data_IF_319857457325
#
_entry.id   IF_319857457325
#
_cell.length_a   1.000
_cell.length_b   1.000
_cell.length_c   1.000
_cell.angle_alpha   90.00
_cell.angle_beta   90.00
_cell.angle_gamma   90.00
#
_symmetry.space_group_name_H-M   'P 1'
#
loop_
_entity.id
_entity.type
_entity.pdbx_description
1 polymer ?
#
# COMPACT_ATOMS: atom_id res chain seq x y z
N UNK A 1 -11.78 5.75 9.09
CA UNK A 1 -11.17 6.15 7.66
C UNK A 1 -11.69 4.61 6.62
N UNK A 2 -12.19 3.78 6.70
CA UNK A 2 -12.04 2.75 6.01
C UNK A 2 -12.75 1.48 6.68
N UNK A 3 -14.20 1.11 6.26
CA UNK A 3 -14.91 -0.04 7.17
C UNK A 3 -15.10 -1.25 5.96
N UNK A 4 -15.23 -2.51 6.38
CA UNK A 4 -15.15 -3.57 5.04
C UNK A 4 -16.31 -3.93 6.17
N UNK A 5 -16.98 -4.47 5.95
CA UNK A 5 -18.35 -5.42 6.54
C UNK A 5 -18.43 -6.65 5.69
N UNK A 6 -18.07 -7.97 6.61
CA UNK A 6 -18.65 -9.04 5.68
C UNK A 6 -18.15 -9.06 4.35
N UNK A 7 -16.98 -8.72 4.05
CA UNK A 7 -16.38 -8.87 2.26
C UNK A 7 -15.99 -10.02 1.91
N UNK A 8 -16.67 -10.67 0.75
CA UNK A 8 -16.05 -11.89 0.04
C UNK A 8 -15.22 -11.20 -1.35
N UNK A 9 -14.93 -11.97 -1.73
CA UNK A 9 -14.21 -12.45 -3.29
C UNK A 9 -13.99 -13.35 -4.17
N UNK A 10 -13.99 -13.68 -5.07
CA UNK A 10 -13.48 -14.72 -5.37
C UNK A 10 -12.89 -14.65 -7.07
N UNK A 11 -11.83 -15.54 -7.05
CA UNK A 11 -11.21 -15.20 -8.70
C UNK A 11 -12.02 -15.80 -9.75
N UNK A 12 -13.12 -16.13 -10.43
CA UNK A 12 -13.72 -17.39 -10.83
C UNK A 12 -14.47 -18.30 -10.16
N UNK A 13 -13.81 -19.19 -9.61
CA UNK A 13 -14.39 -20.32 -8.63
C UNK A 13 -13.31 -20.49 -7.74
N UNK A 14 -12.67 -19.46 -7.30
CA UNK A 14 -11.73 -19.96 -6.08
C UNK A 14 -11.65 -18.50 -5.38
N UNK A 15 -11.99 -19.00 -3.64
CA UNK A 15 -12.16 -17.71 -2.63
C UNK A 15 -11.07 -17.28 -2.66
N UNK A 16 -11.21 -15.75 -2.30
CA UNK A 16 -9.15 -15.12 -2.27
C UNK A 16 -10.06 -14.24 -0.86
N UNK A 17 -10.90 -13.91 -0.87
CA UNK A 17 -11.14 -13.41 1.00
C UNK A 17 -12.64 -14.15 1.05
N UNK A 18 -12.60 -14.53 2.36
CA UNK A 18 -13.86 -14.63 2.87
C UNK A 18 -14.26 -14.17 4.12
N UNK A 19 -15.54 -13.31 4.29
CA UNK A 19 -16.14 -12.72 5.33
C UNK A 19 -14.98 -12.18 5.86
N UNK A 20 -14.29 -11.19 5.32
CA UNK A 20 -13.76 -10.28 6.04
C UNK A 20 -14.30 -9.24 6.56
N UNK A 21 -13.85 -8.88 7.70
CA UNK A 21 -14.35 -7.30 8.06
C UNK A 21 -13.54 -6.79 8.94
N UNK A 22 -13.07 -5.38 9.16
CA UNK A 22 -11.82 -4.34 9.35
C UNK A 22 -12.27 -3.07 9.25
N UNK A 23 -11.84 -2.65 10.10
CA UNK A 23 -11.74 -1.11 10.23
C UNK A 23 -10.50 -0.71 10.54
N UNK A 24 -10.12 0.93 9.68
CA UNK A 24 -9.28 1.51 9.48
C UNK A 24 -9.02 2.85 9.95
N UNK A 25 -8.53 3.16 11.08
CA UNK A 25 -9.03 4.48 11.35
C UNK A 25 -7.85 5.35 10.99
N UNK A 26 -7.76 6.63 10.60
CA UNK A 26 -6.88 8.01 10.07
C UNK A 26 -5.80 7.36 10.61
N UNK A 27 -4.65 7.61 10.35
CA UNK A 27 -3.28 7.53 11.13
C UNK A 27 -2.44 6.64 11.42
N UNK A 28 -3.44 5.33 11.39
CA UNK A 28 -3.12 3.93 11.47
C UNK A 28 -2.10 3.24 11.14
N UNK A 29 -1.30 2.94 11.45
CA UNK A 29 -0.07 1.90 10.42
C UNK A 29 -0.17 0.37 10.85
N UNK A 30 -0.86 -0.19 10.12
CA UNK A 30 -1.62 -1.57 9.83
C UNK A 30 -0.30 -2.70 9.07
N UNK A 31 0.02 -3.89 9.42
CA UNK A 31 0.12 -4.67 8.84
C UNK A 31 -0.36 -5.73 8.72
N UNK A 32 -0.61 -6.48 7.69
CA UNK A 32 -1.35 -7.68 7.34
C UNK A 32 -0.03 -9.06 6.91
N UNK A 33 -0.14 -9.68 7.58
CA UNK A 33 0.27 -11.01 7.79
C UNK A 33 0.23 -12.61 7.02
N UNK A 34 0.84 -13.28 7.27
CA UNK A 34 0.24 -14.71 6.95
C UNK A 34 0.62 -15.32 5.43
N UNK A 35 0.51 -16.93 5.09
CA UNK A 35 0.94 -17.05 4.20
C UNK A 35 1.11 -16.19 2.50
N UNK A 36 1.61 -16.84 1.91
CA UNK A 36 1.30 -16.44 0.59
C UNK A 36 -0.09 -17.24 -0.26
N UNK A 37 -0.16 -16.55 -1.03
CA UNK A 37 -1.89 -16.61 -1.51
C UNK A 37 -2.91 -16.37 -0.55
N UNK A 38 -3.10 -15.99 0.36
CA UNK A 38 -3.78 -15.56 1.85
C UNK A 38 -5.09 -14.69 1.51
N UNK A 39 -5.13 -13.82 0.18
CA UNK A 39 -5.77 -12.94 -0.12
C UNK A 39 -5.14 -11.10 0.29
N UNK A 40 -4.38 -11.24 0.96
CA UNK A 40 -3.29 -9.48 1.14
C UNK A 40 -3.42 -8.83 0.32
N UNK A 41 -3.16 -9.00 -1.19
CA UNK A 41 -2.73 -8.50 -2.24
C UNK A 41 -4.02 -8.12 -2.74
N UNK A 42 -4.89 -9.15 -2.65
CA UNK A 42 -6.69 -8.91 -3.01
C UNK A 42 -7.12 -8.11 -1.98
N UNK A 43 -7.29 -7.88 -0.73
CA UNK A 43 -7.63 -7.36 -0.32
C UNK A 43 -7.11 -5.93 -0.39
N UNK A 44 -5.55 -5.57 -0.86
CA UNK A 44 -5.48 -3.93 -0.84
C UNK A 44 -5.87 -3.58 -2.27
N UNK A 45 -6.12 -4.40 -3.36
CA UNK A 45 -6.69 -4.06 -4.45
C UNK A 45 -8.17 -3.92 -4.27
N UNK A 46 -8.85 -4.41 -3.60
CA UNK A 46 -10.45 -4.02 -3.17
C UNK A 46 -10.57 -3.03 -2.60
N UNK A 47 -9.70 -2.63 -1.30
CA UNK A 47 -9.17 -1.02 -0.81
C UNK A 47 -9.18 0.00 -1.68
N UNK A 48 -8.21 -0.55 -2.83
CA UNK A 48 -8.11 0.71 -3.51
C UNK A 48 -9.09 0.92 -5.08
N UNK A 49 -9.94 -0.09 -4.93
CA UNK A 49 -11.12 -0.43 -5.92
C UNK A 49 -10.92 -0.17 -7.12
N UNK A 50 -9.66 -1.77 -7.19
CA UNK A 50 -9.66 -2.25 -8.77
C UNK A 50 -10.30 -3.42 -8.60
N UNK A 51 -11.12 -4.01 -7.84
CA UNK A 51 -11.56 -4.87 -7.58
C UNK A 51 -13.13 -4.57 -7.01
N UNK A 52 -14.17 -5.22 -7.14
CA UNK A 52 -15.23 -5.26 -6.53
C UNK A 52 -15.74 -6.51 -5.56
N UNK A 53 -16.33 -5.77 -4.54
CA UNK A 53 -16.57 -7.54 -3.81
C UNK A 53 -17.48 -8.09 -4.24
N UNK A 54 -18.08 -9.15 -4.26
CA UNK A 54 -19.13 -10.27 -4.54
C UNK A 54 -20.12 -10.41 -3.65
N UNK A 55 -19.79 -10.00 -2.25
CA UNK A 55 -20.87 -9.63 -1.40
C UNK A 55 -20.04 -8.91 -0.39
N UNK A 56 -20.81 -8.36 0.59
CA UNK A 56 -20.35 -7.73 1.82
C UNK A 56 -20.48 -6.43 1.60
N UNK A 57 -20.08 -4.87 2.15
CA UNK A 57 -20.06 -3.19 1.98
C UNK A 57 -18.39 -3.07 2.15
N UNK A 58 -18.10 -2.09 1.45
CA UNK A 58 -16.88 -1.33 1.38
C UNK A 58 -17.37 -0.02 1.69
N UNK A 59 -17.06 1.18 2.83
CA UNK A 59 -16.97 1.98 2.97
C UNK A 59 -15.92 2.66 2.92
N UNK A 60 -15.26 4.07 2.18
CA UNK A 60 -14.46 4.50 2.53
C UNK A 60 -15.02 6.03 2.91
N UNK A 61 -14.72 6.55 3.81
CA UNK A 61 -14.79 8.25 4.43
C UNK A 61 -16.31 8.23 4.89
N UNK A 62 -17.06 6.71 4.86
CA UNK A 62 -18.39 7.17 5.19
C UNK A 62 -19.32 7.01 3.94
N UNK A 63 -18.63 6.86 2.64
CA UNK A 63 -19.24 6.87 1.49
C UNK A 63 -19.07 5.08 1.08
N UNK A 64 -20.30 4.44 0.72
CA UNK A 64 -20.17 3.14 0.20
C UNK A 64 -19.44 3.50 -1.01
N UNK A 65 -18.68 2.54 -1.42
CA UNK A 65 -17.69 2.16 -2.49
C UNK A 65 -18.39 0.96 -3.34
N UNK A 66 -19.09 0.96 -3.83
CA UNK A 66 -19.88 -0.18 -5.04
C UNK A 66 -19.94 0.46 -6.38
N UNK A 67 -20.14 -1.02 -7.13
CA UNK A 67 -20.18 -0.24 -8.45
C UNK A 67 -20.66 0.51 -8.69
N UNK A 68 -21.87 1.28 -8.84
CA UNK A 68 -22.11 3.04 -9.02
C UNK A 68 -20.62 3.94 -8.83
N UNK A 69 -20.33 3.45 -7.35
CA UNK A 69 -19.18 4.97 -7.56
C UNK A 69 -18.14 4.62 -7.75
N UNK A 70 -17.75 3.32 -8.12
CA UNK A 70 -16.11 2.82 -9.06
C UNK A 70 -16.78 3.05 -10.51
N UNK A 71 -17.69 3.33 -10.82
CA UNK A 71 -17.82 3.43 -12.54
C UNK A 71 -18.54 5.34 -12.54
N UNK A 72 -18.24 5.76 -11.26
CA UNK A 72 -18.22 7.48 -11.51
C UNK A 72 -17.08 7.93 -11.48
N UNK A 73 -16.31 8.88 -12.53
CA UNK A 73 -14.76 8.58 -12.82
C UNK A 73 -14.16 9.77 -11.71
N UNK A 74 -15.31 10.47 -11.10
CA UNK A 74 -14.78 11.83 -10.02
C UNK A 74 -15.06 11.26 -8.64
N UNK A 75 -15.42 9.90 -8.35
CA UNK A 75 -15.08 9.46 -7.04
C UNK A 75 -14.58 8.28 -7.11
N UNK A 76 -13.74 7.94 -8.34
CA UNK A 76 -13.04 6.80 -8.97
C UNK A 76 -11.57 7.39 -8.55
N UNK A 77 -11.60 8.62 -9.26
CA UNK A 77 -10.10 9.53 -9.41
C UNK A 77 -9.80 10.01 -7.90
N UNK A 78 -11.35 10.26 -7.20
CA UNK A 78 -11.17 10.93 -5.93
C UNK A 78 -10.67 9.51 -4.58
N UNK A 79 -10.91 8.53 -4.92
CA UNK A 79 -10.58 7.41 -4.33
C UNK A 79 -9.47 7.53 -4.34
N UNK A 80 -8.92 7.01 -5.48
CA UNK A 80 -7.31 6.72 -6.22
C UNK A 80 -6.48 7.86 -5.59
N UNK A 81 -6.98 8.79 -5.35
CA UNK A 81 -6.03 10.28 -4.77
C UNK A 81 -5.71 10.15 -3.43
N UNK A 82 -6.61 9.64 -2.78
CA UNK A 82 -6.83 9.65 -1.12
C UNK A 82 -6.04 8.23 -1.07
N UNK A 83 -5.87 6.98 -1.98
CA UNK A 83 -5.47 6.49 -1.35
C UNK A 83 -4.73 5.39 -2.52
N UNK A 84 -2.87 6.02 -2.11
CA UNK A 84 -2.04 5.36 -3.15
C UNK A 84 -1.75 3.97 -2.83
N UNK A 85 -1.01 2.98 -4.07
CA UNK A 85 -1.39 1.63 -3.85
C UNK A 85 0.14 1.58 -4.58
N UNK A 86 1.34 0.81 -3.94
CA UNK A 86 2.17 0.34 -4.28
C UNK A 86 2.20 -0.76 -4.92
N UNK A 87 2.08 -1.75 -6.04
CA UNK A 87 2.21 -2.88 -6.58
C UNK A 87 3.60 -3.45 -5.62
N UNK A 88 3.39 -4.86 -5.63
CA UNK A 88 4.25 -5.78 -5.28
C UNK A 88 5.46 -6.09 -6.29
N UNK A 89 5.25 -5.92 -7.92
CA UNK A 89 5.92 -5.94 -8.96
C UNK A 89 5.62 -4.54 -9.15
N UNK A 90 6.59 -3.92 -8.99
CA UNK A 90 7.09 -2.09 -9.53
C UNK A 90 6.50 -2.38 -11.23
N UNK A 91 7.10 -3.51 -12.11
CA UNK A 91 7.18 -2.91 -13.32
C UNK A 91 6.15 -3.17 -14.28
N UNK A 92 4.48 -3.35 -13.34
CA UNK A 92 3.71 -3.26 -13.69
C UNK A 92 3.16 -1.52 -13.70
N UNK A 93 3.58 -0.86 -12.95
CA UNK A 93 3.32 0.28 -12.29
C UNK A 93 4.15 1.45 -13.17
N UNK A 94 5.14 1.19 -13.77
CA UNK A 94 6.60 2.16 -14.16
C UNK A 94 6.33 1.92 -15.74
N UNK A 95 5.84 3.12 -16.51
CA UNK A 95 5.53 3.69 -18.04
C UNK A 95 5.85 4.59 -18.70
N UNK A 96 6.44 5.20 -17.70
CA UNK A 96 7.07 6.66 -18.97
C UNK A 96 8.60 6.73 -19.09
N UNK A 97 9.05 7.44 -19.88
CA UNK A 97 10.23 7.86 -20.51
C UNK A 97 11.25 7.66 -19.25
N UNK A 98 10.92 8.35 -18.25
CA UNK A 98 11.65 8.81 -17.62
C UNK A 98 11.35 9.07 -16.08
N UNK A 99 12.17 8.72 -14.57
CA UNK A 99 12.18 8.61 -13.57
C UNK A 99 11.28 10.56 -13.00
N UNK A 100 11.98 11.08 -13.70
CA UNK A 100 11.20 12.46 -13.22
C UNK A 100 9.57 11.93 -13.83
N UNK A 101 9.53 11.81 -15.07
CA UNK A 101 8.02 11.70 -16.23
C UNK A 101 7.19 11.02 -15.09
N UNK A 102 7.41 10.11 -14.60
CA UNK A 102 7.03 9.16 -13.88
C UNK A 102 6.15 9.95 -12.86
N UNK A 103 7.22 10.65 -11.67
CA UNK A 103 7.17 11.26 -10.65
C UNK A 103 5.96 11.95 -10.82
N UNK A 104 6.42 13.17 -11.69
CA UNK A 104 5.18 13.95 -12.59
C UNK A 104 4.00 13.64 -12.81
N UNK A 105 3.70 12.65 -13.06
CA UNK A 105 2.50 12.10 -14.00
C UNK A 105 1.26 12.11 -13.29
N UNK A 106 1.38 11.72 -11.76
CA UNK A 106 0.17 11.56 -11.18
C UNK A 106 0.07 13.24 -10.61
N UNK A 107 0.70 14.16 -10.36
CA UNK A 107 0.56 15.64 -10.26
C UNK A 107 -0.04 16.30 -11.43
N UNK A 108 0.49 16.27 -12.16
CA UNK A 108 -0.19 16.88 -13.78
C UNK A 108 -1.45 16.20 -13.79
N UNK A 109 -1.89 15.05 -13.93
CA UNK A 109 -3.17 14.29 -14.10
C UNK A 109 -4.04 14.96 -12.88
N UNK A 110 -3.79 15.44 -11.51
CA UNK A 110 -4.36 16.26 -10.86
C UNK A 110 -4.69 17.59 -11.25
N UNK A 111 -3.66 18.38 -12.44
CA UNK A 111 -4.03 19.68 -12.79
C UNK A 111 -3.09 20.68 -12.43
N UNK A 112 -2.03 20.22 -11.37
CA UNK A 112 -1.05 21.08 -10.76
C UNK A 112 -0.42 22.13 -11.50
N UNK A 113 0.10 23.05 -11.11
CA UNK A 113 0.89 23.57 -11.61
C UNK A 113 2.68 23.63 -12.31
N UNK A 114 3.24 23.78 -13.26
CA UNK A 114 4.15 23.24 -13.85
C UNK A 114 5.03 23.28 -12.62
N UNK A 115 5.13 24.80 -11.62
CA UNK A 115 5.82 24.93 -10.63
C UNK A 115 5.57 23.84 -9.66
N UNK A 116 4.54 23.68 -9.25
CA UNK A 116 3.95 22.66 -8.22
C UNK A 116 4.35 21.28 -8.31
N UNK A 117 4.36 20.78 -9.75
CA UNK A 117 4.72 19.67 -10.10
C UNK A 117 6.15 19.75 -9.72
N UNK A 118 7.24 20.11 -10.20
CA UNK A 118 8.42 20.35 -10.31
C UNK A 118 8.86 20.09 -9.08
N UNK A 119 8.24 21.65 -8.16
CA UNK A 119 8.77 21.58 -6.39
C UNK A 119 8.50 19.73 -5.96
N UNK A 120 7.26 18.81 -6.08
CA UNK A 120 6.83 18.02 -5.27
C UNK A 120 8.01 16.76 -6.21
N UNK A 121 8.10 16.91 -7.48
CA UNK A 121 9.20 15.87 -8.23
C UNK A 121 10.54 16.43 -7.32
N UNK A 122 11.37 17.20 -6.91
CA UNK A 122 12.49 17.41 -6.61
C UNK A 122 12.65 17.29 -5.04
N UNK A 123 11.32 17.79 -3.97
CA UNK A 123 11.50 16.95 -3.02
C UNK A 123 11.04 15.36 -3.17
N UNK A 124 9.86 15.01 -3.85
CA UNK A 124 10.71 13.33 -3.78
C UNK A 124 11.74 12.77 -4.06
N UNK A 125 12.66 13.21 -5.31
CA UNK A 125 13.45 12.69 -5.47
C UNK A 125 14.84 12.50 -4.50
N UNK A 126 14.79 13.85 -3.86
CA UNK A 126 15.89 14.02 -2.58
C UNK A 126 15.28 13.06 -1.41
N UNK A 127 13.80 13.08 -0.87
CA UNK A 127 13.23 12.34 0.30
C UNK A 127 13.76 10.72 -0.15
N UNK A 128 13.76 10.11 -1.87
CA UNK A 128 14.13 8.70 -1.56
C UNK A 128 15.62 8.75 -2.28
N UNK A 129 16.42 9.44 -2.19
CA UNK A 129 18.10 9.64 -2.48
C UNK A 129 17.97 9.29 -3.63
N UNK A 130 17.26 9.10 -4.96
CA UNK A 130 17.52 8.99 -6.47
C UNK A 130 17.40 9.88 -7.33
N UNK A 131 18.39 10.85 -7.02
CA UNK A 131 18.49 12.23 -7.72
C UNK A 131 19.35 11.96 -8.56
N UNK A 132 19.98 11.11 -8.38
CA UNK A 132 20.94 10.50 -9.44
C UNK A 132 20.79 9.84 -10.55
N UNK A 133 19.26 9.08 -10.41
CA UNK A 133 18.72 8.65 -11.90
C UNK A 133 17.47 9.07 -12.19
N UNK A 134 17.05 10.53 -11.80
CA UNK A 134 16.14 11.06 -12.47
C UNK A 134 15.76 11.42 -13.74
N UNK A 135 16.87 11.01 -14.66
CA UNK A 135 16.61 11.32 -16.00
C UNK A 135 16.54 9.72 -17.00
N UNK A 136 16.98 8.69 -15.84
CA UNK A 136 17.14 7.73 -16.72
C UNK A 136 15.91 6.70 -16.93
N UNK A 137 15.53 5.90 -17.80
CA UNK A 137 14.30 5.22 -18.20
C UNK A 137 14.15 4.20 -16.66
N UNK A 138 12.92 3.99 -16.68
CA UNK A 138 12.63 3.20 -15.27
C UNK A 138 12.66 1.64 -15.56
N UNK A 139 13.08 1.13 -17.05
CA UNK A 139 13.27 -0.49 -17.01
C UNK A 139 14.77 -0.44 -17.42
N UNK A 140 15.73 0.39 -17.04
CA UNK A 140 16.96 0.38 -17.03
C UNK A 140 17.49 0.06 -15.25
N UNK A 141 16.49 0.24 -14.53
CA UNK A 141 16.84 0.62 -13.24
C UNK A 141 16.57 -1.38 -12.40
N UNK A 142 17.66 -1.34 -11.30
CA UNK A 142 17.86 -2.44 -10.27
C UNK A 142 16.07 -2.24 -9.76
N UNK A 143 16.14 -3.63 -9.63
CA UNK A 143 14.20 -3.64 -8.97
C UNK A 143 14.30 -2.72 -7.85
N UNK A 144 15.43 -2.87 -6.58
CA UNK A 144 15.16 -2.11 -5.60
C UNK A 144 15.14 -0.33 -6.12
N UNK A 145 15.82 0.46 -7.18
CA UNK A 145 15.45 1.68 -7.48
C UNK A 145 14.11 1.59 -8.35
N UNK A 146 13.64 0.77 -8.80
CA UNK A 146 12.18 0.71 -9.56
C UNK A 146 11.31 0.73 -8.13
N UNK A 147 11.25 -0.25 -7.30
CA UNK A 147 9.99 0.12 -6.24
C UNK A 147 10.08 1.35 -5.51
N UNK A 148 11.38 2.15 -5.12
CA UNK A 148 11.53 3.64 -4.87
C UNK A 148 10.72 4.87 -5.87
N UNK A 149 11.15 4.26 -6.90
CA UNK A 149 10.57 5.52 -7.88
C UNK A 149 8.93 4.75 -8.06
N UNK A 150 8.41 3.45 -7.87
CA UNK A 150 7.09 3.64 -7.89
C UNK A 150 6.49 3.97 -6.77
N UNK A 151 6.84 3.82 -5.02
CA UNK A 151 6.47 4.58 -3.91
C UNK A 151 6.47 5.76 -4.52
N UNK A 152 7.72 6.40 -4.72
CA UNK A 152 7.61 8.10 -5.32
C UNK A 152 6.69 8.81 -6.48
N UNK A 153 6.44 7.77 -7.57
CA UNK A 153 5.07 8.31 -7.86
C UNK A 153 3.15 8.17 -7.77
N UNK A 154 3.36 7.53 -6.47
CA UNK A 154 2.42 7.84 -5.28
C UNK A 154 2.53 8.72 -4.21
N UNK A 155 3.44 8.95 -4.05
CA UNK A 155 4.32 9.97 -2.84
C UNK A 155 3.83 11.87 -3.56
N UNK A 156 4.24 11.69 -4.59
CA UNK A 156 4.20 12.74 -5.42
C UNK A 156 2.89 13.42 -5.14
N UNK A 157 1.63 12.61 -5.54
CA UNK A 157 0.19 12.87 -5.05
C UNK A 157 -0.60 13.07 -3.72
N UNK A 158 0.15 12.79 -2.98
CA UNK A 158 0.04 13.17 -1.58
C UNK A 158 -1.20 12.77 -0.93
N UNK A 159 -1.01 11.02 -0.92
CA UNK A 159 -2.22 10.45 -0.63
C UNK A 159 -2.52 10.52 0.95
N UNK A 160 -3.74 10.26 1.11
CA UNK A 160 -3.69 10.37 3.11
C UNK A 160 -3.89 8.37 3.58
N UNK A 161 -3.46 7.81 2.62
CA UNK A 161 -3.25 6.48 3.01
C UNK A 161 -2.42 5.73 1.74
N UNK A 162 -1.70 5.47 2.74
CA UNK A 162 -0.28 4.45 1.71
C UNK A 162 -0.74 2.90 1.83
N UNK A 163 -0.46 2.05 0.58
CA UNK A 163 -0.54 1.03 0.71
C UNK A 163 0.86 0.04 -0.01
N UNK A 164 1.16 -0.60 0.37
CA UNK A 164 2.23 -1.13 0.24
C UNK A 164 2.25 -2.93 -0.08
N UNK A 165 2.15 -3.70 -0.63
CA UNK A 165 2.38 -4.99 -0.76
C UNK A 165 3.74 -5.22 -1.24
N UNK A 166 3.95 -6.41 -0.54
CA UNK A 166 5.72 -6.45 -0.37
C UNK A 166 6.79 -5.71 -0.87
N UNK A 167 6.64 -4.50 0.19
CA UNK A 167 7.85 -3.47 -0.49
C UNK A 167 9.21 -3.60 0.19
N UNK A 168 9.60 -4.70 0.90
CA UNK A 168 11.03 -4.54 1.20
C UNK A 168 11.85 -6.23 0.24
N UNK A 169 10.47 -6.57 -0.26
CA UNK A 169 11.35 -7.66 -1.28
C UNK A 169 12.34 -7.22 -2.28
N UNK A 170 13.43 -7.52 -2.02
CA UNK A 170 14.27 -7.23 -3.35
C UNK A 170 15.27 -5.82 -3.27
N UNK A 171 14.89 -4.99 -2.04
CA UNK A 171 15.83 -4.05 -1.38
C UNK A 171 17.00 -4.45 -0.98
N UNK A 172 17.86 -3.81 -1.17
CA UNK A 172 19.40 -3.99 -0.15
C UNK A 172 18.74 -3.29 1.14
N UNK A 173 19.62 -4.04 2.12
CA UNK A 173 19.46 -3.53 3.45
C UNK A 173 19.88 -1.87 3.70
N UNK A 174 20.51 -0.95 2.90
CA UNK A 174 20.38 0.58 2.71
C UNK A 174 18.96 0.60 2.49
N UNK A 175 18.38 0.41 1.53
CA UNK A 175 17.25 0.84 1.08
C UNK A 175 15.75 0.41 1.69
N UNK A 176 16.15 -0.91 3.03
CA UNK A 176 15.31 -1.12 4.03
C UNK A 176 15.13 -0.32 4.66
N UNK A 177 16.20 -0.15 5.13
CA UNK A 177 16.30 1.03 6.49
C UNK A 177 15.60 2.09 6.06
N UNK A 178 16.13 2.95 4.53
CA UNK A 178 15.31 4.15 3.93
C UNK A 178 13.79 3.85 4.16
N UNK A 179 13.58 2.92 3.51
CA UNK A 179 11.43 2.63 3.38
C UNK A 179 11.14 2.89 4.63
N UNK A 180 12.06 1.88 5.93
CA UNK A 180 11.03 2.09 7.15
C UNK A 180 11.42 3.47 7.98
N UNK A 181 12.43 4.19 8.23
CA UNK A 181 12.35 5.39 8.43
C UNK A 181 11.75 6.30 7.80
N UNK A 182 11.62 6.19 6.13
CA UNK A 182 10.44 6.95 5.72
C UNK A 182 8.77 6.65 5.99
N UNK A 183 8.72 5.13 5.73
CA UNK A 183 7.39 4.97 6.60
C UNK A 183 6.71 5.61 7.88
N UNK A 184 7.84 5.24 8.81
CA UNK A 184 7.89 5.97 9.77
C UNK A 184 6.92 7.08 10.26
N UNK A 185 8.29 8.31 8.93
CA UNK A 185 7.90 9.63 9.10
C UNK A 185 6.38 9.99 8.47
N UNK A 186 6.20 9.79 7.41
CA UNK A 186 4.90 9.56 6.76
C UNK A 186 3.69 9.12 7.98
N UNK A 187 3.79 8.03 8.47
CA UNK A 187 2.90 7.91 9.65
C UNK A 187 2.59 8.99 10.79
N UNK A 188 3.74 9.36 11.40
CA UNK A 188 4.11 10.30 12.13
C UNK A 188 3.68 12.03 11.71
N UNK A 189 3.30 12.25 10.20
CA UNK A 189 2.63 13.07 9.65
C UNK A 189 1.40 13.09 9.64
N UNK A 190 0.55 11.81 10.21
CA UNK A 190 -0.63 11.94 10.05
C UNK A 190 -1.34 10.59 9.05
N UNK A 191 -0.07 10.30 8.20
CA UNK A 191 -0.66 8.84 6.85
C UNK A 191 -1.08 8.02 7.39
N UNK A 192 -1.91 7.57 7.15
CA UNK A 192 -2.40 5.73 7.12
C UNK A 192 -0.99 4.94 6.13
N UNK A 193 -1.13 3.84 6.71
CA UNK A 193 0.03 3.22 6.13
C UNK A 193 -0.42 1.61 6.53
N UNK A 194 -0.64 0.68 4.85
CA UNK A 194 -1.33 -0.48 5.13
C UNK A 194 -0.09 -1.06 4.49
N UNK A 195 0.33 -1.96 5.27
CA UNK A 195 1.50 -3.05 4.87
C UNK A 195 0.92 -4.48 4.71
N UNK A 196 1.16 -4.86 3.59
CA UNK A 196 1.77 -6.67 3.68
C UNK A 196 3.27 -7.23 3.87
N UNK A 197 3.56 -7.88 4.37
CA UNK A 197 4.96 -8.45 4.75
C UNK A 197 4.77 -9.57 5.20
N UNK A 198 5.95 -10.47 4.91
CA UNK A 198 5.97 -11.43 5.39
C UNK A 198 6.97 -12.13 6.65
N UNK A 199 7.97 -10.37 6.71
CA UNK A 199 9.28 -9.97 7.14
C UNK A 199 8.35 -9.52 8.89
N UNK A 200 8.53 -10.15 9.61
CA UNK A 200 8.14 -9.57 11.15
C UNK A 200 9.08 -8.37 11.49
N UNK A 201 10.03 -8.89 11.54
CA UNK A 201 11.01 -7.34 11.89
C UNK A 201 11.28 -6.14 11.39
N UNK A 202 10.87 -5.98 10.20
CA UNK A 202 10.38 -4.97 9.44
C UNK A 202 9.43 -4.59 9.55
N UNK A 203 8.22 -5.52 9.62
CA UNK A 203 6.76 -5.34 10.16
C UNK A 203 6.56 -4.64 11.53
N UNK A 204 7.14 -5.01 12.40
CA UNK A 204 7.77 -4.54 14.28
C UNK A 204 8.01 -3.10 14.01
N UNK A 205 8.81 -2.73 13.49
CA UNK A 205 9.40 -1.15 13.41
C UNK A 205 8.27 -0.48 12.35
N UNK A 206 7.62 -0.61 12.04
CA UNK A 206 6.56 0.31 11.12
C UNK A 206 4.82 0.18 12.07
N UNK A 207 4.46 -0.62 11.95
CA UNK A 207 3.24 -0.86 12.40
C UNK A 207 2.85 -0.98 13.54
N UNK A 208 1.76 -0.66 14.11
CA UNK A 208 1.46 -0.47 15.41
C UNK A 208 0.24 -1.65 15.91
N UNK A 209 -0.45 -2.28 14.62
CA UNK A 209 -1.04 -3.38 15.07
C UNK A 209 -1.34 -4.20 13.93
N UNK A 210 -1.47 -5.57 13.79
CA UNK A 210 -1.00 -6.65 13.04
C UNK A 210 -2.45 -7.51 12.75
N UNK A 211 -2.40 -7.63 11.19
CA UNK A 211 -3.86 -8.07 10.91
C UNK A 211 -3.64 -9.71 10.73
N UNK A 212 -3.90 -10.89 10.77
CA UNK A 212 -3.07 -11.99 10.53
C UNK A 212 -4.03 -13.10 9.75
N UNK A 213 -3.89 -13.20 8.71
CA UNK A 213 -4.40 -14.24 7.99
C UNK A 213 -3.64 -15.58 7.68
N UNK A 214 -5.48 -16.57 7.45
CA UNK A 214 -4.82 -17.60 7.27
C UNK A 214 -4.96 -18.12 5.76
N UNK A 215 -4.59 -19.58 5.05
CA UNK A 215 -5.03 -20.40 4.30
C UNK A 215 -6.56 -20.16 3.74
N UNK A 216 -7.36 -20.31 4.98
CA UNK A 216 -8.69 -20.28 4.45
C UNK A 216 -9.63 -18.73 3.85
N UNK A 217 -8.44 -17.78 3.44
CA UNK A 217 -8.77 -16.35 3.38
C UNK A 217 -9.28 -15.57 4.18
N UNK A 218 -9.33 -15.94 5.45
CA UNK A 218 -9.72 -15.37 6.37
C UNK A 218 -8.83 -14.47 7.22
N UNK A 219 -9.44 -13.36 8.24
CA UNK A 219 -8.71 -12.96 9.77
C UNK A 219 -8.89 -13.91 10.84
N UNK A 220 -7.85 -14.11 10.81
CA UNK A 220 -7.63 -15.20 12.35
C UNK A 220 -7.66 -14.12 13.50
N UNK A 221 -6.47 -12.92 13.45
CA UNK A 221 -6.06 -12.02 14.67
C UNK A 221 -6.04 -10.71 13.66
N UNK A 222 -6.73 -9.78 14.86
CA UNK A 222 -6.59 -8.37 14.37
C UNK A 222 -6.02 -8.11 15.75
N UNK A 223 -4.96 -7.92 16.27
CA UNK A 223 -4.19 -7.27 17.62
C UNK A 223 -3.15 -6.58 16.94
N UNK A 224 -3.30 -5.24 18.37
CA UNK A 224 -2.07 -4.62 18.69
C UNK A 224 -0.79 -4.92 18.69
N UNK A 225 -0.13 -4.24 18.23
CA UNK A 225 1.73 -4.94 18.19
C UNK A 225 1.93 -5.69 19.54
N UNK A 226 1.75 -4.55 20.78
CA UNK A 226 2.09 -4.44 22.16
C UNK A 226 1.22 -6.07 22.79
N UNK A 227 -0.17 -6.60 22.40
CA UNK A 227 -0.36 -8.20 22.30
C UNK A 227 0.35 -9.20 21.72
N UNK A 228 0.66 -9.01 20.55
CA UNK A 228 1.51 -9.76 19.67
C UNK A 228 2.69 -10.18 20.88
N UNK A 229 3.42 -9.13 21.11
CA UNK A 229 4.70 -9.43 21.90
C UNK A 229 4.92 -9.90 23.21
N UNK A 230 3.23 -9.68 23.44
CA UNK A 230 2.99 -10.70 25.03
C UNK A 230 2.65 -12.45 24.46
N UNK A 231 2.37 -12.49 23.28
CA UNK A 231 2.54 -14.16 23.28
C UNK A 231 3.44 -14.67 22.16
N UNK A 232 4.31 -15.55 22.91
CA UNK A 232 5.62 -15.60 22.33
C UNK A 232 5.43 -17.10 21.58
N UNK A 233 3.95 -17.91 21.59
CA UNK A 233 3.93 -18.65 20.50
C UNK A 233 3.52 -17.90 19.09
N UNK A 234 2.51 -16.83 18.84
CA UNK A 234 2.24 -16.29 17.99
C UNK A 234 3.10 -15.36 17.32
N UNK A 235 4.31 -14.63 18.06
CA UNK A 235 5.16 -14.51 17.46
C UNK A 235 6.36 -14.74 16.69
N UNK A 236 6.34 -16.21 17.58
CA UNK A 236 7.19 -17.69 16.70
C UNK A 236 6.83 -17.81 14.84
N UNK A 237 5.61 -18.01 15.46
CA UNK A 237 4.78 -18.44 14.45
C UNK A 237 5.11 -17.12 12.86
N UNK A 238 4.88 -16.08 13.63
CA UNK A 238 4.67 -14.91 12.48
C UNK A 238 6.56 -14.71 12.02
N UNK A 239 7.42 -14.91 12.80
CA UNK A 239 8.92 -15.08 12.14
C UNK A 239 9.14 -16.00 11.62
N UNK A 240 7.92 -17.35 11.28
CA UNK A 240 8.57 -17.95 9.92
C UNK A 240 7.34 -18.26 8.88
N UNK A 241 6.61 -17.29 8.89
CA UNK A 241 6.30 -16.55 7.57
C UNK A 241 7.33 -16.50 6.59
#
# INVERSE_FOLDING_TARGET
MLQLNHIHYAYTQTDSLTDISLTIQPGEAVAFMGPNGSGKSTLFKLINGLIEPTAGQYYFKNQLVDHQFLKNAAQTTALHRAVGFVFQNSDVQLFNETVIAELAFGPEQMGLSKEAVQTRVQDCLKLLQIEKIADRVPYQLSGGEKKLVALGSILTMNPEMIILDEPFNGLSAAYQTLLVQLLQQLNQAGKSILLASHNYEQVQQIAKRIVIFNEDHRITNDLPLTEIQRQPALMADLKQL
#
